data_IF_641515898691
#
_entry.id   IF_641515898691
#
_cell.length_a   1.000
_cell.length_b   1.000
_cell.length_c   1.000
_cell.angle_alpha   90.00
_cell.angle_beta   90.00
_cell.angle_gamma   90.00
#
_symmetry.space_group_name_H-M   'P 1'
#
loop_
_entity.id
_entity.type
_entity.pdbx_description
1 polymer ?
#
# COMPACT_ATOMS: atom_id res chain seq x y z
N UNK A 1 -13.87 16.29 -20.23
CA UNK A 1 -13.61 16.52 -18.56
C UNK A 1 -14.30 15.80 -17.90
N UNK A 2 -16.01 15.32 -17.95
CA UNK A 2 -15.78 13.97 -17.12
C UNK A 2 -15.80 12.86 -17.18
N UNK A 3 -14.45 12.53 -18.77
CA UNK A 3 -14.46 11.17 -18.71
C UNK A 3 -13.18 11.46 -17.86
N UNK A 4 -12.16 12.27 -17.55
CA UNK A 4 -11.21 12.26 -16.90
C UNK A 4 -11.23 12.27 -15.43
N UNK A 5 -12.36 12.90 -14.87
CA UNK A 5 -12.95 12.49 -13.67
C UNK A 5 -13.30 11.24 -13.50
N UNK A 6 -14.07 10.47 -14.34
CA UNK A 6 -14.53 9.04 -14.09
C UNK A 6 -13.87 8.12 -14.17
N UNK A 7 -12.50 8.37 -14.73
CA UNK A 7 -10.87 7.80 -15.05
C UNK A 7 -10.53 7.86 -13.38
N UNK A 8 -10.29 8.94 -12.67
CA UNK A 8 -9.73 9.19 -11.70
C UNK A 8 -10.54 8.84 -10.27
N UNK A 9 -11.71 8.58 -10.50
CA UNK A 9 -12.82 7.58 -9.58
C UNK A 9 -12.03 6.52 -9.76
N UNK A 10 -12.21 6.11 -10.85
CA UNK A 10 -11.91 4.34 -10.86
C UNK A 10 -10.66 3.87 -10.73
N UNK A 11 -9.49 4.92 -11.13
CA UNK A 11 -8.25 4.91 -10.12
C UNK A 11 -8.04 5.02 -8.97
N UNK A 12 -9.05 5.65 -7.82
CA UNK A 12 -9.26 5.70 -6.60
C UNK A 12 -9.70 4.51 -6.30
N UNK A 13 -10.94 3.86 -6.64
CA UNK A 13 -11.74 2.62 -6.20
C UNK A 13 -10.53 1.58 -6.26
N UNK A 14 -9.57 1.31 -7.65
CA UNK A 14 -9.19 0.44 -7.11
C UNK A 14 -7.92 0.02 -6.33
N UNK A 15 -7.55 1.88 -6.08
CA UNK A 15 -6.61 1.81 -5.09
C UNK A 15 -6.83 1.40 -3.57
N UNK A 16 -7.74 1.94 -3.72
CA UNK A 16 -8.58 1.55 -1.90
C UNK A 16 -8.90 -0.64 -2.39
N UNK A 17 -9.15 -1.01 -3.28
CA UNK A 17 -9.37 -2.53 -3.67
C UNK A 17 -7.65 -2.42 -2.81
N UNK A 18 -6.82 -2.39 -3.88
CA UNK A 18 -5.59 -2.71 -3.61
C UNK A 18 -5.15 -2.82 -2.27
N UNK A 19 -4.87 -2.13 -1.79
CA UNK A 19 -4.69 -0.63 -0.59
C UNK A 19 -5.16 -2.10 0.44
N UNK A 20 -6.26 -2.34 0.24
CA UNK A 20 -6.96 -3.93 1.25
C UNK A 20 -6.19 -4.60 0.91
N UNK A 21 -6.16 -5.34 0.06
CA UNK A 21 -5.36 -6.53 -0.07
C UNK A 21 -4.37 -6.29 0.32
N UNK A 22 -3.23 -5.73 -0.06
CA UNK A 22 -1.93 -5.20 0.02
C UNK A 22 -1.83 -5.44 1.77
N UNK A 23 -2.75 -4.83 2.52
CA UNK A 23 -2.89 -4.99 4.64
C UNK A 23 -3.28 -6.13 4.05
N UNK A 24 -3.92 -7.26 4.02
CA UNK A 24 -4.44 -8.26 4.33
C UNK A 24 -2.97 -9.27 3.93
N UNK A 25 -2.11 -9.03 3.52
CA UNK A 25 -1.27 -9.96 2.74
C UNK A 25 0.20 -9.21 3.93
N UNK A 26 0.01 -8.29 4.50
CA UNK A 26 1.14 -7.86 5.87
C UNK A 26 0.94 -8.64 6.79
N UNK A 27 0.11 -9.52 6.96
CA UNK A 27 -0.05 -10.36 8.31
C UNK A 27 0.95 -11.36 7.94
N UNK A 28 1.47 -11.33 9.77
CA UNK A 28 2.78 -12.14 10.21
C UNK A 28 2.28 -13.56 9.61
N UNK A 29 0.99 -13.94 9.31
CA UNK A 29 0.83 -15.00 9.22
C UNK A 29 0.86 -15.68 7.52
N UNK A 30 0.56 -14.21 6.56
CA UNK A 30 0.92 -14.65 4.90
C UNK A 30 2.44 -14.51 4.98
N UNK A 31 3.16 -13.17 5.04
CA UNK A 31 4.14 -12.99 5.29
C UNK A 31 5.11 -13.30 6.12
N UNK A 32 5.94 -14.14 6.13
CA UNK A 32 6.67 -15.43 6.83
C UNK A 32 8.23 -15.10 5.86
N UNK A 33 8.63 -15.20 5.15
CA UNK A 33 9.68 -15.05 4.56
C UNK A 33 10.19 -13.76 4.25
N UNK A 34 11.83 -13.46 4.67
CA UNK A 34 12.42 -12.44 4.36
C UNK A 34 12.41 -12.26 2.70
N UNK A 35 12.35 -13.09 1.94
CA UNK A 35 11.55 -12.60 0.26
C UNK A 35 10.24 -12.04 0.26
N UNK A 36 9.22 -12.81 0.96
CA UNK A 36 8.28 -12.20 1.18
C UNK A 36 7.96 -10.53 1.88
N UNK A 37 9.09 -10.04 2.80
CA UNK A 37 8.73 -9.19 3.47
C UNK A 37 9.55 -8.07 2.57
N UNK A 38 10.30 -8.79 1.82
CA UNK A 38 10.72 -7.48 1.00
C UNK A 38 9.71 -7.23 -0.54
N UNK A 39 9.43 -8.23 -0.47
CA UNK A 39 8.06 -8.03 -1.99
C UNK A 39 7.31 -7.00 -1.62
N UNK A 40 6.54 -7.33 0.14
CA UNK A 40 5.58 -6.35 0.55
C UNK A 40 6.25 -4.80 0.58
N UNK A 41 7.05 -4.94 1.02
CA UNK A 41 8.05 -3.41 1.47
C UNK A 41 7.99 -2.70 -0.41
N UNK A 42 7.98 -3.49 -1.15
CA UNK A 42 7.92 -2.67 -2.43
C UNK A 42 6.84 -2.57 -3.15
N UNK A 43 5.69 -3.19 -2.93
CA UNK A 43 4.34 -3.46 -2.67
C UNK A 43 3.87 -2.29 -2.45
N UNK A 44 4.06 -2.13 -0.89
CA UNK A 44 3.42 -0.56 -0.15
C UNK A 44 4.08 0.60 -0.91
N UNK A 45 5.63 0.66 -0.85
CA UNK A 45 6.35 1.53 -1.66
C UNK A 45 5.64 1.82 -2.75
N UNK A 46 5.29 0.95 -3.60
CA UNK A 46 4.76 1.41 -4.73
C UNK A 46 3.57 2.41 -4.97
N UNK A 47 2.35 1.29 -3.81
CA UNK A 47 1.52 2.04 -3.42
C UNK A 47 1.18 3.37 -2.96
N UNK A 48 2.46 3.31 -1.95
CA UNK A 48 2.31 5.18 -1.49
C UNK A 48 2.53 6.20 -3.00
N UNK A 49 3.44 5.59 -3.13
CA UNK A 49 3.81 6.48 -4.68
C UNK A 49 2.37 6.95 -5.88
N UNK A 50 1.63 5.67 -5.89
CA UNK A 50 0.43 6.12 -6.69
C UNK A 50 -0.48 6.90 -5.81
N UNK A 51 -0.89 6.12 -4.42
CA UNK A 51 -2.03 7.01 -3.37
C UNK A 51 -1.74 8.63 -3.41
N UNK A 52 -0.20 8.96 -3.32
CA UNK A 52 0.17 10.38 -2.94
C UNK A 52 -0.24 11.13 -4.25
N UNK A 53 -0.96 10.62 -5.53
CA UNK A 53 -1.08 11.47 -6.56
C UNK A 53 -2.81 11.26 -6.26
N UNK A 54 -3.38 10.38 -5.42
CA UNK A 54 -5.04 10.47 -5.23
C UNK A 54 -5.34 11.54 -4.19
N UNK A 55 -6.47 11.83 -4.59
CA UNK A 55 -7.22 12.99 -3.62
C UNK A 55 -8.31 12.27 -3.04
N UNK A 56 -8.59 10.89 -2.54
CA UNK A 56 -9.41 10.70 -2.47
C UNK A 56 -8.78 9.80 -0.45
N UNK A 57 -9.22 10.25 0.53
CA UNK A 57 -9.16 10.47 1.90
C UNK A 57 -8.93 8.89 2.00
N UNK A 58 -10.05 7.96 1.37
CA UNK A 58 -9.97 6.83 1.97
C UNK A 58 -8.56 6.40 1.60
N UNK A 59 -7.89 6.49 0.70
CA UNK A 59 -6.71 5.84 -0.33
C UNK A 59 -5.43 6.30 0.69
N UNK A 60 -5.61 7.56 0.93
CA UNK A 60 -4.48 8.22 1.76
C UNK A 60 -4.47 7.32 3.25
N UNK A 61 -5.45 7.32 3.69
CA UNK A 61 -5.88 6.60 5.01
C UNK A 61 -5.05 4.94 4.71
N UNK A 62 -4.88 4.61 4.12
CA UNK A 62 -4.73 3.13 3.41
C UNK A 62 -3.16 3.27 3.03
N UNK A 63 -2.95 4.36 3.03
CA UNK A 63 -1.57 4.42 2.85
C UNK A 63 -0.78 4.77 4.38
N UNK A 64 -0.91 5.44 5.10
CA UNK A 64 -0.67 5.74 6.32
C UNK A 64 -0.69 4.16 6.68
N UNK A 65 -1.79 3.49 6.71
CA UNK A 65 -1.70 2.10 7.88
C UNK A 65 -1.10 1.08 6.97
N UNK A 66 -0.79 1.00 5.77
CA UNK A 66 0.57 0.17 5.20
C UNK A 66 1.64 0.30 5.91
N UNK A 67 2.42 1.98 5.80
CA UNK A 67 3.62 2.39 5.81
C UNK A 67 3.76 2.06 7.42
N UNK A 68 3.04 1.90 8.53
CA UNK A 68 2.74 1.82 9.49
C UNK A 68 3.13 0.38 9.89
N UNK A 69 2.52 -0.65 8.78
CA UNK A 69 2.48 -2.36 9.07
C UNK A 69 3.60 -2.48 8.99
N UNK A 70 4.22 -1.81 7.44
CA UNK A 70 5.76 -2.20 7.32
C UNK A 70 6.93 -1.64 8.36
N UNK A 71 6.78 -0.58 8.55
CA UNK A 71 7.70 -0.36 9.92
C UNK A 71 8.89 -1.20 10.75
N UNK A 72 7.84 -2.04 11.18
CA UNK A 72 8.46 -3.12 11.73
C UNK A 72 9.72 -3.96 11.32
N UNK A 73 9.04 -3.98 10.34
CA UNK A 73 9.90 -5.26 8.74
C UNK A 73 11.50 -4.24 8.69
N UNK A 74 10.49 -3.28 8.05
CA UNK A 74 12.16 -2.23 7.60
C UNK A 74 13.23 -2.22 8.71
N UNK A 75 12.80 -1.62 9.88
CA UNK A 75 13.63 -1.74 11.15
C UNK A 75 14.14 -3.37 11.15
N UNK A 76 13.72 -4.27 11.03
CA UNK A 76 14.77 -5.29 11.09
C UNK A 76 15.66 -5.44 10.10
N UNK A 77 15.32 -5.18 8.91
CA UNK A 77 16.37 -4.85 7.77
C UNK A 77 17.53 -3.95 7.92
N UNK A 78 16.81 -2.87 8.75
CA UNK A 78 17.55 -1.83 8.72
C UNK A 78 18.99 -1.55 9.33
N UNK A 79 18.41 -2.67 10.72
CA UNK A 79 19.14 -2.58 11.82
C UNK A 79 20.59 -3.57 11.83
N UNK A 80 20.57 -4.18 10.50
CA UNK A 80 21.81 -4.77 10.02
C UNK A 80 23.08 -3.85 10.01
#
# INVERSE_FOLDING_TARGET
>A
MDQIAGVDRALDEMLVQLGGMVLRLSSPEVTRTPEERHALARSVNQYSVCAARSGDPRVHQLKVELEETIKPHLRLVASR
#
